data_IF_415090364529
#
_entry.id   IF_415090364529
#
_cell.length_a   1.000
_cell.length_b   1.000
_cell.length_c   1.000
_cell.angle_alpha   90.00
_cell.angle_beta   90.00
_cell.angle_gamma   90.00
#
_symmetry.space_group_name_H-M   'P 1'
#
loop_
_entity.id
_entity.type
_entity.pdbx_description
1 polymer ?
#
# COMPACT_ATOMS: atom_id res chain seq x y z
N UNK A 1 -4.69 27.43 -6.39
CA UNK A 1 -5.06 26.14 -7.02
C UNK A 1 -4.92 24.96 -6.22
N UNK A 2 -5.86 23.88 -6.38
CA UNK A 2 -6.00 22.44 -5.37
C UNK A 2 -4.82 21.75 -6.46
N UNK A 3 -4.19 21.13 -5.31
CA UNK A 3 -3.56 20.16 -6.03
C UNK A 3 -4.43 18.58 -6.47
N UNK A 4 -4.08 17.98 -7.23
CA UNK A 4 -5.10 17.15 -7.28
C UNK A 4 -4.16 15.73 -7.24
N UNK A 5 -5.66 14.72 -6.55
CA UNK A 5 -4.87 13.43 -6.15
C UNK A 5 -4.02 12.43 -7.27
N UNK A 6 -4.36 13.11 -8.37
CA UNK A 6 -2.81 12.21 -9.41
C UNK A 6 -1.39 12.75 -8.93
N UNK A 7 -1.39 13.78 -9.00
CA UNK A 7 -0.29 14.44 -8.09
C UNK A 7 0.21 14.01 -7.14
N UNK A 8 -0.40 13.82 -6.05
CA UNK A 8 0.01 13.04 -4.95
C UNK A 8 0.07 11.94 -4.81
N UNK A 9 -0.52 10.98 -5.74
CA UNK A 9 -0.31 10.06 -6.04
C UNK A 9 0.98 9.28 -6.76
N UNK A 10 1.44 10.25 -7.70
CA UNK A 10 3.01 10.09 -8.27
C UNK A 10 4.10 10.15 -7.29
N UNK A 11 3.49 11.15 -5.99
CA UNK A 11 4.57 11.47 -5.29
C UNK A 11 4.76 10.10 -4.34
N UNK A 12 3.66 9.82 -3.92
CA UNK A 12 3.38 8.41 -2.90
C UNK A 12 4.48 7.31 -3.70
N UNK A 13 4.14 7.08 -5.12
CA UNK A 13 4.66 6.36 -5.81
C UNK A 13 6.24 6.08 -5.68
N UNK A 14 6.62 7.58 -5.48
CA UNK A 14 8.54 7.62 -5.74
C UNK A 14 8.35 7.49 -4.03
N UNK A 15 7.87 8.12 -3.59
CA UNK A 15 8.21 7.35 -1.89
C UNK A 15 8.34 5.87 -1.58
N UNK A 16 7.48 5.11 -1.84
CA UNK A 16 7.37 3.95 -2.35
C UNK A 16 8.87 3.21 -2.37
N UNK A 17 9.16 3.99 -3.63
CA UNK A 17 10.56 3.24 -4.25
C UNK A 17 11.57 3.38 -3.56
N UNK A 18 11.94 4.53 -3.55
CA UNK A 18 13.05 5.03 -2.04
C UNK A 18 12.51 4.21 0.33
N UNK A 19 11.87 3.99 0.15
CA UNK A 19 10.98 3.59 1.27
C UNK A 19 11.84 1.79 0.95
N UNK A 20 11.11 1.65 0.07
CA UNK A 20 11.60 -0.32 -0.01
C UNK A 20 13.42 -0.07 -0.50
N UNK A 21 13.94 0.71 -1.37
CA UNK A 21 15.23 0.77 -1.38
C UNK A 21 16.18 0.95 0.22
N UNK A 22 15.94 1.56 0.57
CA UNK A 22 16.56 2.09 1.70
C UNK A 22 16.20 1.21 3.35
N UNK A 23 15.04 0.71 3.68
CA UNK A 23 14.57 -0.67 4.03
C UNK A 23 15.87 -1.81 3.80
N UNK A 24 16.15 -1.96 2.47
CA UNK A 24 16.86 -3.09 2.08
C UNK A 24 18.35 -2.57 2.12
N UNK A 25 18.41 -1.85 2.05
CA UNK A 25 20.07 -1.22 2.74
C UNK A 25 20.12 -1.39 4.04
N UNK A 26 19.24 -0.84 5.04
CA UNK A 26 19.32 -1.29 6.12
C UNK A 26 19.17 -2.78 6.76
N UNK A 27 18.74 -3.67 5.82
CA UNK A 27 18.75 -5.52 6.11
C UNK A 27 19.96 -5.85 5.72
N UNK A 28 20.61 -5.02 4.63
CA UNK A 28 21.65 -5.70 4.17
C UNK A 28 22.89 -5.39 4.80
N UNK A 29 22.85 -4.28 5.86
CA UNK A 29 24.31 -3.96 6.70
C UNK A 29 24.44 -5.03 7.86
N UNK A 30 25.22 -5.97 8.21
CA UNK A 30 25.58 -7.09 9.26
C UNK A 30 25.54 -6.60 10.53
N UNK A 31 25.22 -5.51 10.84
CA UNK A 31 24.78 -4.65 11.93
C UNK A 31 23.61 -4.81 12.42
N UNK A 32 22.68 -4.71 11.10
CA UNK A 32 20.98 -4.52 11.47
C UNK A 32 20.43 -6.45 11.44
N UNK A 33 21.76 -7.31 11.50
CA UNK A 33 20.93 -8.70 10.93
C UNK A 33 20.86 -9.43 12.49
N UNK A 34 21.26 -8.96 13.63
CA UNK A 34 21.25 -9.38 15.20
C UNK A 34 20.13 -8.85 15.66
N UNK A 35 18.52 -9.58 15.06
CA UNK A 35 17.38 -9.44 15.91
C UNK A 35 16.68 -8.09 16.28
N UNK A 36 17.24 -7.37 15.24
CA UNK A 36 16.11 -6.29 15.39
C UNK A 36 15.20 -6.09 14.46
N UNK A 37 13.56 -6.09 14.68
CA UNK A 37 11.99 -6.22 13.91
C UNK A 37 12.13 -4.45 14.03
N UNK A 38 13.26 -4.04 12.81
CA UNK A 38 13.02 -2.77 12.81
C UNK A 38 11.08 -2.32 12.15
N UNK A 39 11.12 -1.39 12.88
CA UNK A 39 9.24 -1.16 12.47
C UNK A 39 9.34 0.68 11.99
N UNK A 40 8.96 0.79 10.95
CA UNK A 40 8.85 2.24 10.13
C UNK A 40 7.44 2.74 10.31
N UNK A 41 7.65 4.01 10.91
CA UNK A 41 6.73 4.66 10.88
C UNK A 41 6.38 5.99 10.03
N UNK A 42 5.09 6.64 9.68
CA UNK A 42 4.87 7.03 8.65
C UNK A 42 3.72 8.06 8.95
N UNK A 43 4.22 9.09 8.81
CA UNK A 43 3.44 10.70 9.61
C UNK A 43 2.91 11.21 8.03
N UNK A 44 1.63 11.02 8.02
CA UNK A 44 0.88 12.07 6.76
C UNK A 44 -0.60 12.60 6.82
N UNK A 45 -1.17 12.58 5.81
CA UNK A 45 -2.41 13.50 6.08
C UNK A 45 -3.15 12.27 5.57
N UNK A 46 -4.68 12.41 5.83
CA UNK A 46 -4.92 11.21 5.34
C UNK A 46 -6.03 10.97 3.55
N UNK A 47 -5.73 11.97 2.98
CA UNK A 47 -5.74 11.63 1.64
C UNK A 47 -4.28 10.82 1.16
N UNK A 48 -3.13 11.71 1.93
CA UNK A 48 -2.27 10.92 1.37
C UNK A 48 -1.71 9.53 2.19
N UNK A 49 -2.11 9.52 2.90
CA UNK A 49 -2.75 8.09 3.22
C UNK A 49 -3.05 6.98 2.56
N UNK A 50 -4.30 7.00 2.29
CA UNK A 50 -5.34 6.52 1.32
C UNK A 50 -4.89 5.96 0.42
N UNK A 51 -3.94 7.44 -0.75
CA UNK A 51 -3.40 7.14 -1.84
C UNK A 51 -2.07 6.42 -1.47
N UNK A 52 -1.47 6.40 -0.82
CA UNK A 52 -0.39 5.10 0.07
C UNK A 52 -0.67 3.69 -0.25
N UNK A 53 -1.74 3.75 0.41
CA UNK A 53 -2.76 2.13 0.94
C UNK A 53 -3.10 1.75 -0.79
N UNK A 54 -3.85 2.98 -1.60
CA UNK A 54 -4.03 2.49 -2.74
C UNK A 54 -3.06 2.11 -3.41
N UNK A 55 -1.98 2.68 -3.64
CA UNK A 55 -0.46 2.31 -4.39
C UNK A 55 0.18 1.03 -3.88
N UNK A 56 0.29 1.29 -2.49
CA UNK A 56 1.03 0.17 -1.57
C UNK A 56 0.39 -1.33 -2.00
N UNK A 57 -1.27 -1.57 -1.77
CA UNK A 57 -1.94 -2.74 -2.69
C UNK A 57 -2.48 -2.77 -3.28
N UNK A 58 -2.38 -2.08 -4.45
CA UNK A 58 -2.48 -1.59 -5.72
C UNK A 58 -4.49 -1.43 -5.84
N UNK A 59 -5.00 -1.06 -4.81
CA UNK A 59 -6.53 -1.03 -4.79
C UNK A 59 -7.00 -0.06 -5.95
N UNK A 60 -8.08 -0.32 -6.42
CA UNK A 60 -8.87 0.29 -7.36
C UNK A 60 -9.26 1.79 -7.41
N UNK A 61 -9.54 2.60 -8.09
CA UNK A 61 -9.90 3.85 -8.50
C UNK A 61 -11.33 3.49 -7.63
N UNK A 62 -12.19 2.86 -7.31
CA UNK A 62 -13.49 2.58 -6.90
C UNK A 62 -13.78 2.63 -5.77
N UNK A 63 -12.33 1.44 -4.95
CA UNK A 63 -12.15 1.11 -3.85
C UNK A 63 -11.49 2.12 -2.87
N UNK A 64 -10.86 2.82 -3.79
CA UNK A 64 -10.15 4.40 -2.76
C UNK A 64 -11.80 5.59 -2.61
N UNK A 65 -12.51 5.66 -3.63
CA UNK A 65 -13.79 6.47 -3.50
C UNK A 65 -14.43 6.05 -2.57
N UNK A 66 -14.29 4.57 -2.35
CA UNK A 66 -15.12 3.91 -0.65
C UNK A 66 -14.50 4.05 0.41
N UNK A 67 -13.21 4.31 0.45
CA UNK A 67 -12.72 4.68 1.59
C UNK A 67 -12.77 5.44 2.83
N UNK A 68 -12.35 5.77 3.80
CA UNK A 68 -12.59 7.08 4.85
C UNK A 68 -11.30 7.31 5.45
N UNK A 69 -11.54 8.24 5.36
CA UNK A 69 -10.51 9.12 6.18
C UNK A 69 -9.87 8.92 7.55
N UNK A 70 -9.03 7.96 7.97
CA UNK A 70 -8.95 8.06 9.95
C UNK A 70 -9.50 9.05 10.37
N UNK A 71 -9.48 8.91 12.12
CA UNK A 71 -9.55 10.54 12.63
C UNK A 71 -8.50 10.87 12.88
N UNK A 72 -8.42 11.97 13.60
CA UNK A 72 -7.08 12.99 13.76
C UNK A 72 -6.47 12.14 14.55
N UNK A 73 -5.27 12.07 14.64
CA UNK A 73 -3.74 11.63 14.90
C UNK A 73 -4.34 10.35 15.12
N UNK A 74 -4.99 9.39 14.55
CA UNK A 74 -5.30 7.87 14.30
C UNK A 74 -4.19 7.06 13.86
N UNK A 75 -3.51 5.85 14.65
CA UNK A 75 -2.35 5.07 13.91
C UNK A 75 -3.37 3.77 13.41
N UNK A 76 -2.68 3.86 12.18
CA UNK A 76 -3.00 2.35 11.05
C UNK A 76 -1.98 1.41 11.25
N UNK A 77 -1.99 0.50 11.37
CA UNK A 77 -0.80 -0.61 11.38
C UNK A 77 -1.27 -1.27 9.96
N UNK A 78 0.30 -1.33 9.33
CA UNK A 78 0.29 -2.54 8.84
C UNK A 78 1.54 -4.06 9.33
N UNK A 79 0.43 -4.71 9.54
CA UNK A 79 1.35 -5.97 9.91
C UNK A 79 2.18 -6.69 9.11
N UNK A 80 3.25 -7.52 9.69
CA UNK A 80 3.97 -8.39 8.98
C UNK A 80 3.68 -9.98 9.00
N UNK A 81 2.98 -10.43 7.64
CA UNK A 81 2.83 -11.55 7.38
C UNK A 81 4.23 -12.47 7.56
N UNK A 82 3.79 -14.14 8.10
CA UNK A 82 4.90 -14.65 7.94
C UNK A 82 5.10 -14.71 6.31
N UNK A 83 4.73 -14.92 5.47
CA UNK A 83 4.96 -14.69 3.78
C UNK A 83 5.79 -13.42 4.24
N UNK A 84 6.45 -12.74 4.73
CA UNK A 84 6.97 -11.32 4.77
C UNK A 84 6.46 -10.29 4.09
N UNK A 85 5.49 -10.14 3.51
CA UNK A 85 4.20 -9.21 3.16
C UNK A 85 3.65 -8.45 4.19
N UNK A 86 3.58 -7.35 3.77
CA UNK A 86 2.54 -6.43 4.83
C UNK A 86 1.18 -6.48 4.29
N UNK A 87 0.15 -6.55 5.72
CA UNK A 87 -1.23 -6.11 5.38
C UNK A 87 -1.90 -5.35 6.08
N UNK A 88 -3.04 -4.82 5.53
CA UNK A 88 -3.66 -3.76 6.60
C UNK A 88 -4.69 -4.52 7.76
N UNK A 89 -4.31 -4.17 9.20
CA UNK A 89 -5.17 -4.78 10.45
C UNK A 89 -6.05 -4.77 9.89
N UNK A 90 -7.12 -6.02 10.34
CA UNK A 90 -8.53 -5.88 10.16
C UNK A 90 -9.51 -5.14 10.89
N UNK A 91 -8.53 -4.36 11.89
CA UNK A 91 -9.36 -3.19 12.45
C UNK A 91 -9.40 -1.61 12.06
N UNK A 92 -8.52 -1.28 11.31
CA UNK A 92 -7.92 -0.44 10.57
C UNK A 92 -8.84 -0.40 9.05
N UNK A 93 -8.50 -1.43 8.44
CA UNK A 93 -8.89 -2.16 7.24
C UNK A 93 -10.65 -1.68 7.23
N UNK A 94 -11.28 -2.56 8.24
CA UNK A 94 -12.61 -2.18 8.08
C UNK A 94 -12.50 -0.43 8.50
N UNK A 95 -12.10 -0.57 9.50
CA UNK A 95 -12.28 1.11 10.02
C UNK A 95 -12.35 2.16 8.61
N UNK A 96 -11.64 2.24 7.50
CA UNK A 96 -11.38 2.50 6.60
C UNK A 96 -12.03 2.84 5.34
N UNK A 97 -12.88 1.41 5.31
CA UNK A 97 -13.80 1.05 4.41
C UNK A 97 -12.44 0.23 3.57
N UNK A 98 -11.43 0.00 3.34
CA UNK A 98 -10.58 -0.99 2.37
C UNK A 98 -10.84 -2.26 2.30
N UNK A 99 -11.34 -3.13 1.33
CA UNK A 99 -11.65 -4.70 1.24
C UNK A 99 -10.68 -5.37 1.57
N UNK A 100 -11.39 -6.72 2.16
CA UNK A 100 -10.31 -7.66 2.45
C UNK A 100 -9.57 -8.16 1.29
N UNK A 101 -8.83 -8.37 0.31
CA UNK A 101 -8.25 -9.33 -0.43
C UNK A 101 -7.67 -10.43 0.29
N UNK A 102 -8.59 -11.34 0.13
CA UNK A 102 -8.23 -12.72 0.90
C UNK A 102 -7.46 -13.68 -0.35
N UNK A 103 -7.46 -13.73 -1.39
CA UNK A 103 -6.97 -13.68 -2.66
C UNK A 103 -6.98 -12.14 -3.52
N UNK A 104 -5.72 -11.41 -3.72
CA UNK A 104 -5.53 -10.62 -4.82
C UNK A 104 -5.70 -11.27 -5.82
N UNK A 105 -7.07 -11.29 -6.64
CA UNK A 105 -6.92 -11.38 -8.23
C UNK A 105 -5.70 -10.10 -8.84
N UNK A 106 -4.67 -10.04 -7.84
CA UNK A 106 -4.08 -9.17 -8.84
C UNK A 106 -3.86 -9.23 -10.41
N UNK A 107 -4.10 -8.45 -11.21
CA UNK A 107 -3.78 -9.10 -12.91
C UNK A 107 -2.03 -9.43 -12.73
N UNK A 108 -2.62 -10.76 -12.62
CA UNK A 108 -1.46 -11.53 -13.39
C UNK A 108 -1.41 -11.75 -14.43
N UNK A 109 -0.03 -10.89 -15.22
CA UNK A 109 -0.03 -10.73 -16.78
C UNK A 109 -0.67 -12.64 -17.56
N UNK A 110 0.20 -13.26 -16.61
CA UNK A 110 0.51 -14.73 -16.86
C UNK A 110 -1.33 -15.30 -17.02
N UNK A 111 -1.81 -15.20 -16.37
CA UNK A 111 -3.02 -15.86 -15.55
C UNK A 111 -4.36 -15.03 -16.40
N UNK A 112 -4.24 -13.59 -16.83
CA UNK A 112 -5.39 -12.81 -16.87
C UNK A 112 -5.12 -12.52 -18.60
N UNK A 113 -4.56 -12.91 -19.12
CA UNK A 113 -3.86 -13.16 -20.98
C UNK A 113 -5.45 -12.61 -21.50
N UNK A 114 -6.66 -13.33 -21.43
CA UNK A 114 -7.89 -13.18 -21.85
C UNK A 114 -8.61 -11.81 -22.00
N UNK A 115 -8.01 -10.88 -20.68
CA UNK A 115 -8.08 -9.38 -20.58
C UNK A 115 -7.78 -8.42 -21.28
N UNK A 116 -6.14 -9.11 -22.35
CA UNK A 116 -5.41 -8.60 -23.24
C UNK A 116 -5.81 -8.88 -25.10
N UNK A 117 -6.67 -9.80 -24.49
CA UNK A 117 -6.98 -10.52 -25.86
C UNK A 117 -8.55 -8.85 -26.54
N UNK A 118 -7.84 -8.55 -27.89
CA UNK A 118 -8.64 -7.41 -28.26
C UNK A 118 -9.06 -7.68 -29.30
N UNK A 119 -9.39 -9.52 -29.28
CA UNK A 119 -10.12 -9.73 -30.70
C UNK A 119 -11.96 -9.45 -30.56
N UNK A 120 -12.37 -8.88 -29.27
CA UNK A 120 -13.53 -9.16 -29.00
C UNK A 120 -13.90 -7.23 -28.92
N UNK A 121 -13.45 -6.76 -29.59
CA UNK A 121 -13.51 -5.09 -29.38
C UNK A 121 -13.88 -4.61 -30.58
#
# INVERSE_FOLDING_TARGET
GGESGFDVYNRVSGFIGTLKRDSAEYYNDDEAQEGDSTTICIVTHGLSLRLFLMRWFQYSVHEFERSYNPKNAAVVVLERDPGGWFELSPVDRIAMGFPSYQEQERFRLMHDYSLLDKSAW
#
